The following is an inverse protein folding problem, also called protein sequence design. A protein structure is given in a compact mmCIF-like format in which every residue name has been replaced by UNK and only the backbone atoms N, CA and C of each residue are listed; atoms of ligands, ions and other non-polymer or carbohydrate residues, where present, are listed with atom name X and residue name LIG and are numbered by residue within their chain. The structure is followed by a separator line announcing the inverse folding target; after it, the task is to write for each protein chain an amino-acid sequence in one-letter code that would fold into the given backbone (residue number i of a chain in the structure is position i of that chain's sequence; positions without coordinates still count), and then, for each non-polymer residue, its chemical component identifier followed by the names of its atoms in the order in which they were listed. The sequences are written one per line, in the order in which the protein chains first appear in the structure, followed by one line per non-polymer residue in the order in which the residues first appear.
data_IF_490053039093
#
_entry.id   IF_490053039093
#
_cell.length_a   1.000
_cell.length_b   1.000
_cell.length_c   1.000
_cell.angle_alpha   90.00
_cell.angle_beta   90.00
_cell.angle_gamma   90.00
#
_symmetry.space_group_name_H-M   'P 1'
#
loop_
_entity.id
_entity.type
_entity.pdbx_description
1 polymer ?
#
# COMPACT_ATOMS: atom_id res chain seq x y z
N UNK A 1 -11.42 -1.86 -8.50
CA UNK A 1 -11.95 -2.95 -9.52
C UNK A 1 -13.94 -2.97 -9.33
N UNK A 2 -14.42 -3.64 -9.96
CA UNK A 2 -15.24 -3.90 -10.24
C UNK A 2 -15.98 -4.73 -9.75
N UNK A 3 -15.09 -5.74 -9.60
CA UNK A 3 -15.77 -7.16 -9.35
C UNK A 3 -16.42 -7.87 -9.75
N UNK A 4 -16.75 -7.82 -11.42
CA UNK A 4 -17.91 -8.14 -12.08
C UNK A 4 -16.61 -8.71 -13.79
N UNK A 5 -17.43 -9.62 -14.26
CA UNK A 5 -16.67 -10.44 -14.97
C UNK A 5 -16.37 -10.06 -16.51
N UNK A 6 -15.74 -10.55 -17.24
CA UNK A 6 -15.22 -10.03 -18.54
C UNK A 6 -16.26 -10.50 -19.73
N UNK A 7 -16.99 -9.65 -20.45
CA UNK A 7 -17.32 -10.43 -21.40
C UNK A 7 -16.84 -10.19 -22.98
N UNK A 8 -17.06 -10.66 -23.51
CA UNK A 8 -16.71 -10.22 -25.38
C UNK A 8 -17.67 -9.90 -26.46
N UNK A 9 -17.13 -8.88 -27.39
CA UNK A 9 -18.50 -8.63 -28.23
C UNK A 9 -17.52 -8.59 -29.04
N UNK A 10 -17.76 -8.69 -30.51
CA UNK A 10 -16.71 -8.71 -31.65
C UNK A 10 -17.73 -8.08 -32.91
N UNK A 11 -16.44 -6.50 -33.40
CA UNK A 11 -16.90 -5.79 -34.46
C UNK A 11 -15.66 -6.19 -35.54
N UNK A 12 -16.85 -7.13 -36.45
CA UNK A 12 -15.62 -7.57 -37.86
C UNK A 12 -14.49 -8.54 -37.01
N UNK A 13 -13.33 -8.20 -37.59
CA UNK A 13 -11.68 -8.40 -36.99
C UNK A 13 -11.42 -8.44 -35.76
N UNK A 14 -12.19 -7.70 -35.09
CA UNK A 14 -11.46 -6.76 -33.38
C UNK A 14 -12.32 -7.62 -32.69
N UNK A 15 -12.18 -8.57 -31.61
CA UNK A 15 -12.95 -9.27 -30.08
C UNK A 15 -12.46 -7.70 -29.34
N UNK A 16 -13.35 -7.44 -28.51
CA UNK A 16 -13.25 -6.15 -27.58
C UNK A 16 -13.70 -7.13 -26.26
N UNK A 17 -13.22 -6.73 -24.84
CA UNK A 17 -13.45 -7.46 -23.93
C UNK A 17 -14.28 -6.14 -22.85
N UNK A 18 -15.49 -6.54 -22.75
CA UNK A 18 -15.83 -5.15 -21.66
C UNK A 18 -16.23 -5.79 -20.35
N UNK A 19 -16.19 -4.91 -19.30
CA UNK A 19 -16.88 -4.85 -18.01
C UNK A 19 -18.06 -5.74 -18.02
N UNK A 20 -18.81 -6.28 -17.54
CA UNK A 20 -20.28 -7.07 -17.88
C UNK A 20 -21.23 -6.00 -17.49
N UNK A 21 -22.11 -5.68 -18.10
CA UNK A 21 -22.96 -4.80 -18.29
C UNK A 21 -22.65 -3.66 -18.93
N UNK A 22 -21.96 -2.93 -19.66
CA UNK A 22 -21.25 -1.93 -20.02
C UNK A 22 -20.57 -2.66 -21.57
N UNK A 23 -20.54 -3.28 -21.93
CA UNK A 23 -20.68 -3.87 -24.00
C UNK A 23 -20.77 -2.24 -24.31
N UNK A 24 -19.92 -2.13 -25.11
CA UNK A 24 -19.34 -1.21 -26.51
C UNK A 24 -19.69 0.54 -25.63
N UNK A 25 -19.38 -0.05 -24.51
CA UNK A 25 -18.57 1.16 -23.75
C UNK A 25 -17.38 1.45 -23.48
N UNK A 26 -16.49 2.45 -24.66
CA UNK A 26 -15.23 2.49 -24.38
C UNK A 26 -14.50 3.22 -23.07
N UNK A 27 -15.01 3.46 -22.10
CA UNK A 27 -15.00 3.91 -21.02
C UNK A 27 -14.69 2.50 -20.44
N UNK A 28 -15.50 1.47 -20.18
CA UNK A 28 -15.30 0.14 -19.73
C UNK A 28 -14.80 -1.04 -20.28
N UNK A 29 -13.77 -0.57 -21.57
CA UNK A 29 -13.35 -1.84 -22.48
C UNK A 29 -11.73 -2.20 -21.50
N UNK A 30 -11.61 -3.42 -21.42
CA UNK A 30 -10.82 -4.07 -20.84
C UNK A 30 -9.16 -4.34 -21.75
N UNK A 31 -9.89 -5.17 -22.65
CA UNK A 31 -8.95 -5.28 -23.66
C UNK A 31 -9.39 -4.94 -25.33
N UNK A 32 -8.59 -5.46 -26.22
CA UNK A 32 -8.73 -6.18 -27.43
C UNK A 32 -7.68 -7.23 -28.15
N UNK A 33 -8.62 -7.63 -29.15
CA UNK A 33 -7.73 -8.59 -29.98
C UNK A 33 -8.10 -8.27 -31.51
N UNK A 34 -7.51 -7.98 -32.08
CA UNK A 34 -7.31 -7.55 -33.44
C UNK A 34 -6.14 -8.45 -34.22
N UNK A 35 -7.19 -8.95 -35.34
CA UNK A 35 -6.50 -10.13 -36.27
C UNK A 35 -6.47 -9.20 -38.26
N UNK A 36 -4.82 -9.00 -38.08
CA UNK A 36 -4.65 -8.86 -40.01
C UNK A 36 -5.15 -9.71 -40.59
N UNK A 37 -6.02 -9.59 -41.74
CA UNK A 37 -6.47 -10.59 -42.46
C UNK A 37 -5.36 -11.18 -43.57
N UNK A 38 -4.64 -9.85 -43.75
CA UNK A 38 -3.45 -10.53 -44.82
C UNK A 38 -2.13 -10.85 -44.32
N UNK A 39 -1.89 -10.81 -43.19
CA UNK A 39 -1.16 -11.83 -42.01
C UNK A 39 -1.44 -12.64 -41.51
N UNK A 40 -2.21 -13.13 -40.87
CA UNK A 40 -3.07 -13.81 -39.61
C UNK A 40 -2.25 -13.23 -38.42
N UNK A 41 -1.86 -12.05 -38.48
CA UNK A 41 -1.11 -11.12 -37.09
C UNK A 41 -2.09 -11.28 -36.10
N UNK A 42 -2.02 -11.42 -34.91
CA UNK A 42 -3.07 -11.28 -33.93
C UNK A 42 -2.60 -9.77 -32.88
N UNK A 43 -3.00 -9.40 -32.78
CA UNK A 43 -2.25 -8.07 -31.58
C UNK A 43 -3.12 -7.88 -30.52
N UNK A 44 -3.29 -7.83 -29.08
CA UNK A 44 -3.84 -7.89 -27.78
C UNK A 44 -3.12 -6.77 -27.35
N UNK A 45 -4.02 -5.83 -26.73
CA UNK A 45 -4.01 -4.86 -26.58
C UNK A 45 -4.42 -4.63 -25.11
N UNK A 46 -4.63 -4.06 -24.27
CA UNK A 46 -4.58 -4.10 -22.45
C UNK A 46 -5.32 -2.85 -22.32
N UNK A 47 -6.02 -2.35 -21.85
CA UNK A 47 -6.61 -1.11 -21.35
C UNK A 47 -6.95 -1.03 -20.41
N UNK A 48 -7.20 -2.33 -19.40
CA UNK A 48 -7.39 -1.80 -17.79
C UNK A 48 -6.68 -3.34 -17.30
N UNK A 49 -6.14 -2.83 -16.48
CA UNK A 49 -6.14 -4.01 -15.04
C UNK A 49 -7.05 -4.87 -14.80
N UNK A 50 -6.61 -6.24 -15.35
CA UNK A 50 -6.90 -7.33 -14.62
C UNK A 50 -6.62 -8.02 -13.66
N UNK A 51 -7.51 -8.84 -12.65
CA UNK A 51 -7.29 -9.56 -11.52
C UNK A 51 -6.52 -10.78 -11.84
N UNK A 52 -5.51 -11.26 -11.11
CA UNK A 52 -5.24 -12.76 -11.15
C UNK A 52 -5.89 -13.68 -9.99
N UNK A 53 -6.09 -14.78 -9.96
CA UNK A 53 -6.65 -15.79 -8.82
C UNK A 53 -6.17 -15.97 -7.99
N UNK A 54 -5.10 -16.10 -8.22
CA UNK A 54 -3.59 -15.56 -6.54
C UNK A 54 -3.51 -14.41 -5.82
N UNK A 55 -3.20 -14.81 -5.22
CA UNK A 55 -2.71 -12.99 -3.93
C UNK A 55 -0.81 -13.86 -3.67
N UNK A 56 0.35 -13.25 -4.17
CA UNK A 56 1.36 -13.71 -4.31
C UNK A 56 2.14 -12.08 -3.76
N UNK A 57 3.20 -12.81 -2.44
CA UNK A 57 3.73 -11.97 -1.91
C UNK A 57 5.18 -12.23 -1.88
N UNK A 58 6.63 -12.19 -2.34
CA UNK A 58 6.06 -11.17 -3.39
C UNK A 58 5.65 -11.15 -4.44
N UNK A 59 5.42 -10.31 -5.44
CA UNK A 59 4.83 -10.07 -6.28
C UNK A 59 5.72 -11.58 -7.88
N UNK A 60 5.15 -12.09 -8.26
CA UNK A 60 5.53 -13.30 -9.15
C UNK A 60 5.23 -13.31 -10.50
N UNK A 61 4.49 -12.13 -10.80
CA UNK A 61 4.06 -12.00 -11.93
C UNK A 61 3.49 -13.39 -12.80
N UNK A 62 2.37 -13.94 -11.79
CA UNK A 62 1.30 -15.22 -11.90
C UNK A 62 0.40 -14.08 -13.50
N UNK A 63 -0.43 -15.34 -14.09
CA UNK A 63 -0.77 -14.55 -15.45
C UNK A 63 -2.38 -15.77 -15.60
N UNK A 64 -3.44 -14.92 -15.74
CA UNK A 64 -4.29 -15.81 -16.16
C UNK A 64 -4.69 -15.75 -17.60
N UNK A 65 -5.41 -16.85 -18.15
CA UNK A 65 -5.52 -16.94 -19.76
C UNK A 65 -7.21 -16.78 -19.71
N UNK A 66 -7.91 -16.91 -20.80
CA UNK A 66 -8.82 -17.01 -21.22
C UNK A 66 -9.23 -18.09 -21.00
N UNK A 67 -10.45 -18.65 -20.99
CA UNK A 67 -11.43 -20.32 -20.95
C UNK A 67 -11.45 -20.84 -22.56
N UNK A 68 -10.71 -21.26 -22.43
CA UNK A 68 -10.90 -22.37 -23.73
C UNK A 68 -12.26 -21.78 -24.29
N UNK A 69 -11.94 -22.22 -26.15
CA UNK A 69 -13.14 -22.01 -26.72
C UNK A 69 -13.82 -20.45 -26.72
N UNK A 70 -13.69 -19.89 -25.87
CA UNK A 70 -14.18 -18.30 -26.29
C UNK A 70 -13.36 -17.99 -27.68
N UNK A 71 -12.21 -17.78 -27.77
CA UNK A 71 -11.71 -16.99 -29.11
C UNK A 71 -10.98 -17.83 -30.21
N UNK A 72 -11.72 -18.01 -31.52
CA UNK A 72 -11.48 -19.03 -32.69
C UNK A 72 -11.01 -17.99 -33.38
N UNK A 73 -9.48 -18.36 -33.86
CA UNK A 73 -8.90 -18.07 -35.15
C UNK A 73 -9.81 -18.98 -36.55
N UNK A 74 -9.86 -18.26 -37.99
CA UNK A 74 -10.45 -18.92 -38.63
C UNK A 74 -8.74 -18.88 -40.29
N UNK A 75 -8.60 -19.72 -40.36
CA UNK A 75 -8.11 -19.96 -41.55
C UNK A 75 -8.30 -20.32 -43.02
N UNK A 76 -8.96 -19.49 -44.15
CA UNK A 76 -9.62 -20.23 -45.28
C UNK A 76 -8.73 -20.20 -46.43
N UNK A 77 -8.35 -21.07 -47.23
CA UNK A 77 -7.62 -20.93 -48.56
C UNK A 77 -8.68 -20.86 -49.25
N UNK A 78 -9.23 -19.89 -50.70
CA UNK A 78 -9.67 -19.93 -51.52
C UNK A 78 -8.77 -19.91 -53.21
N UNK A 79 -8.99 -20.92 -54.02
CA UNK A 79 -8.28 -20.64 -55.27
C UNK A 79 -8.84 -19.82 -55.67
N UNK A 80 -8.58 -19.86 -57.21
CA UNK A 80 -8.44 -19.22 -58.42
C UNK A 80 -9.98 -19.34 -58.74
N UNK A 81 -10.43 -20.70 -59.26
CA UNK A 81 -11.74 -21.15 -59.74
C UNK A 81 -12.94 -21.12 -58.30
N UNK A 82 -12.41 -20.98 -57.23
CA UNK A 82 -13.69 -20.68 -56.03
C UNK A 82 -13.69 -21.34 -55.39
N UNK A 83 -12.57 -22.82 -55.17
CA UNK A 83 -12.95 -23.89 -53.99
C UNK A 83 -12.20 -23.18 -52.72
N UNK A 84 -13.06 -23.63 -51.75
CA UNK A 84 -12.31 -23.49 -50.37
C UNK A 84 -12.42 -24.08 -49.19
N UNK A 85 -11.71 -24.14 -48.36
CA UNK A 85 -11.40 -24.89 -47.08
C UNK A 85 -11.02 -24.10 -45.91
N UNK A 86 -11.05 -24.25 -44.70
CA UNK A 86 -11.05 -23.80 -43.76
C UNK A 86 -10.20 -24.58 -42.65
N UNK A 87 -9.63 -24.17 -41.66
CA UNK A 87 -8.96 -24.69 -40.22
C UNK A 87 -9.00 -23.34 -39.25
N UNK A 88 -9.70 -24.02 -38.19
CA UNK A 88 -9.38 -23.51 -36.80
C UNK A 88 -8.61 -23.52 -35.55
N UNK A 89 -8.19 -22.54 -35.17
CA UNK A 89 -7.21 -22.48 -34.07
C UNK A 89 -7.64 -21.64 -32.61
N UNK A 90 -7.94 -22.48 -31.50
CA UNK A 90 -8.47 -21.78 -30.20
C UNK A 90 -7.32 -21.19 -29.82
N UNK A 91 -7.48 -19.61 -29.96
CA UNK A 91 -6.24 -18.41 -29.09
C UNK A 91 -6.93 -17.88 -27.52
N UNK A 92 -8.05 -18.74 -27.13
CA UNK A 92 -7.73 -18.80 -25.79
C UNK A 92 -6.94 -18.69 -24.77
N UNK A 93 -6.49 -19.92 -24.89
CA UNK A 93 -5.17 -20.15 -23.96
C UNK A 93 -3.87 -19.48 -24.07
N UNK A 94 -4.00 -18.83 -25.75
CA UNK A 94 -2.84 -18.29 -26.12
C UNK A 94 -2.63 -16.73 -25.62
N UNK A 95 -4.04 -16.41 -24.78
CA UNK A 95 -4.12 -14.72 -24.29
C UNK A 95 -3.93 -14.81 -23.16
N UNK A 96 -2.78 -14.31 -22.67
CA UNK A 96 -2.54 -14.63 -21.12
C UNK A 96 -1.92 -13.30 -20.46
N UNK A 97 -2.85 -12.54 -19.46
CA UNK A 97 -2.76 -11.57 -18.52
C UNK A 97 -2.26 -11.43 -17.51
N UNK A 98 -1.37 -10.77 -17.46
CA UNK A 98 -0.68 -10.49 -16.04
C UNK A 98 -1.11 -9.41 -15.28
N UNK A 99 -1.14 -9.72 -14.05
CA UNK A 99 -1.58 -8.71 -13.01
C UNK A 99 0.02 -8.24 -12.42
N UNK A 100 -0.32 -6.68 -11.77
CA UNK A 100 1.12 -6.18 -11.50
C UNK A 100 0.99 -5.91 -9.77
N UNK A 101 1.23 -6.89 -9.37
CA UNK A 101 1.16 -6.87 -7.60
C UNK A 101 1.88 -5.65 -6.99
N UNK A 102 1.80 -5.42 -5.74
CA UNK A 102 2.26 -4.56 -4.84
C UNK A 102 3.96 -4.70 -4.89
N UNK A 103 4.46 -3.96 -4.68
CA UNK A 103 6.06 -3.89 -3.56
C UNK A 103 6.32 -3.34 -2.90
N UNK A 104 7.05 -3.05 -2.43
CA UNK A 104 7.85 -1.98 -0.76
C UNK A 104 9.18 -2.52 -0.52
N UNK A 105 10.19 -1.63 -0.62
CA UNK A 105 11.26 -1.21 -0.09
C UNK A 105 11.86 -0.22 0.97
N UNK A 106 12.63 -0.44 2.22
CA UNK A 106 13.30 0.70 2.57
C UNK A 106 14.09 0.73 2.54
N UNK A 107 14.42 2.52 1.30
CA UNK A 107 15.14 2.59 0.89
C UNK A 107 15.00 3.99 0.82
N UNK A 108 14.04 5.18 1.55
CA UNK A 108 14.34 6.82 1.29
C UNK A 108 15.03 6.77 2.98
N UNK A 109 15.28 8.38 2.73
CA UNK A 109 15.37 8.90 3.91
C UNK A 109 14.59 9.76 4.73
N UNK A 110 14.27 10.05 6.10
CA UNK A 110 13.32 10.81 7.32
C UNK A 110 13.91 11.24 8.43
N UNK A 111 13.55 12.01 8.85
CA UNK A 111 14.35 12.59 10.01
C UNK A 111 14.15 11.93 11.38
N UNK A 112 14.36 12.32 12.41
CA UNK A 112 14.65 11.63 13.86
C UNK A 112 13.12 12.28 14.36
N UNK A 113 12.64 11.50 14.97
CA UNK A 113 11.98 12.36 16.40
C UNK A 113 12.98 13.22 17.55
N UNK A 114 12.56 14.59 17.62
CA UNK A 114 13.50 15.15 18.81
C UNK A 114 12.63 15.62 19.86
N UNK A 115 12.38 15.43 20.79
CA UNK A 115 11.93 16.78 22.52
C UNK A 115 12.96 16.93 23.19
N UNK A 116 13.08 18.21 24.03
CA UNK A 116 13.46 18.64 25.08
C UNK A 116 12.84 19.11 26.13
N UNK A 117 13.20 18.62 27.29
CA UNK A 117 13.07 18.75 28.66
C UNK A 117 12.74 20.24 28.85
N UNK A 118 13.59 20.83 28.45
CA UNK A 118 14.33 22.36 28.42
C UNK A 118 12.21 23.24 28.48
N UNK A 119 11.29 22.40 27.88
CA UNK A 119 10.20 23.15 27.16
C UNK A 119 9.09 22.19 28.00
N UNK A 120 9.34 21.26 28.95
CA UNK A 120 8.37 21.19 29.83
C UNK A 120 7.65 21.98 30.50
N UNK A 121 6.13 21.94 31.01
CA UNK A 121 5.63 22.47 31.87
C UNK A 121 5.11 21.79 32.98
N UNK A 122 5.10 22.32 34.42
CA UNK A 122 4.90 22.03 35.81
C UNK A 122 3.64 20.90 35.73
N UNK A 123 2.70 21.28 35.00
CA UNK A 123 1.46 20.42 34.66
C UNK A 123 1.33 18.89 34.19
N UNK A 124 2.71 18.81 33.53
CA UNK A 124 3.21 17.48 33.44
C UNK A 124 4.08 17.03 33.82
N UNK A 125 5.00 17.62 33.82
CA UNK A 125 6.69 17.17 34.40
C UNK A 125 6.75 17.35 36.34
N UNK A 126 5.62 16.28 36.77
CA UNK A 126 5.75 16.17 38.09
C UNK A 126 5.83 17.96 39.05
N UNK A 127 4.84 18.52 38.29
CA UNK A 127 5.34 19.85 39.39
C UNK A 127 6.36 20.89 39.00
N UNK A 128 7.22 20.40 38.27
CA UNK A 128 8.67 21.16 37.75
C UNK A 128 8.54 21.77 36.77
N UNK A 129 9.15 23.01 36.10
CA UNK A 129 9.23 23.56 35.05
C UNK A 129 10.01 23.38 34.17
N UNK A 130 10.45 23.47 32.96
CA UNK A 130 11.76 22.79 32.41
C UNK A 130 12.07 25.04 32.43
N UNK A 131 13.41 24.65 31.55
CA UNK A 131 14.41 25.52 31.95
C UNK A 131 14.33 27.27 30.99
N UNK A 132 13.13 26.54 30.20
CA UNK A 132 13.26 27.75 28.94
C UNK A 132 13.39 29.52 29.19
N UNK A 133 14.28 30.48 28.25
CA UNK A 133 13.92 29.90 27.01
C UNK A 133 15.46 29.83 26.23
N UNK A 134 15.82 29.04 25.91
CA UNK A 134 16.49 29.14 24.41
C UNK A 134 15.65 29.82 23.23
N UNK A 135 16.93 30.20 22.78
CA UNK A 135 16.34 31.44 21.66
C UNK A 135 16.21 30.98 19.95
N UNK A 136 16.39 29.56 20.01
CA UNK A 136 16.22 28.95 18.68
C UNK A 136 15.14 27.66 18.55
N UNK A 137 13.77 28.26 18.50
CA UNK A 137 12.96 27.17 18.01
C UNK A 137 12.36 27.23 16.60
N UNK A 138 13.86 26.56 16.22
CA UNK A 138 12.93 25.96 14.22
C UNK A 138 13.08 24.19 14.81
N UNK A 139 13.18 23.47 15.55
CA UNK A 139 12.76 22.30 15.49
C UNK A 139 12.84 21.70 17.10
N UNK A 140 11.45 20.67 17.79
CA UNK A 140 11.30 20.57 18.88
C UNK A 140 11.03 20.92 19.79
N UNK A 141 9.72 21.12 20.19
CA UNK A 141 9.12 20.92 21.97
C UNK A 141 9.15 19.84 22.39
N UNK A 142 8.83 20.03 23.54
CA UNK A 142 7.78 18.52 24.22
C UNK A 142 7.11 18.00 23.31
N UNK A 143 7.04 18.64 22.20
CA UNK A 143 6.26 17.78 21.24
C UNK A 143 6.99 17.55 19.81
N UNK A 144 7.18 16.93 18.95
CA UNK A 144 7.64 16.88 17.78
C UNK A 144 6.96 16.04 16.68
N UNK A 145 6.97 16.38 15.28
CA UNK A 145 6.17 15.69 14.30
C UNK A 145 7.42 15.13 13.10
N UNK A 146 6.90 13.76 12.77
CA UNK A 146 7.65 13.41 11.30
C UNK A 146 6.69 12.16 10.69
N UNK A 147 7.21 12.98 9.42
CA UNK A 147 6.74 11.79 8.11
C UNK A 147 7.47 11.09 8.08
N UNK A 148 7.01 9.54 8.61
CA UNK A 148 7.78 8.38 8.05
C UNK A 148 7.64 7.49 6.64
N UNK A 149 6.66 7.87 5.91
CA UNK A 149 6.45 7.05 4.66
C UNK A 149 7.18 7.47 3.92
N UNK A 150 8.27 8.50 3.60
CA UNK A 150 9.48 8.98 3.05
C UNK A 150 10.13 7.95 3.37
N UNK A 151 10.32 7.16 4.27
CA UNK A 151 11.39 5.94 4.60
C UNK A 151 11.20 4.56 3.50
N UNK A 152 9.80 4.61 3.22
CA UNK A 152 9.09 3.43 2.27
C UNK A 152 9.27 3.73 0.80
N UNK A 153 9.81 2.80 0.06
CA UNK A 153 9.61 2.79 -1.72
C UNK A 153 8.36 1.71 -1.96
N UNK A 154 7.05 2.66 -2.14
CA UNK A 154 5.90 1.67 -2.12
C UNK A 154 5.76 1.83 -4.30
N UNK A 155 5.19 0.55 -4.68
CA UNK A 155 4.46 0.49 -5.77
C UNK A 155 3.62 -0.26 -5.40
N UNK A 156 2.34 0.26 -5.72
CA UNK A 156 0.91 -0.12 -5.40
C UNK A 156 0.37 -1.11 -6.60
N UNK A 157 0.76 -1.60 -7.80
CA UNK A 157 0.40 -1.81 -8.72
C UNK A 157 -0.31 -1.21 -9.51
N UNK A 158 -1.17 -1.49 -10.94
CA UNK A 158 -1.89 -0.66 -12.02
C UNK A 158 -3.39 -0.60 -11.44
N UNK A 159 -4.07 -1.70 -10.58
CA UNK A 159 -5.03 -2.22 -10.10
C UNK A 159 -5.71 -0.78 -8.75
N UNK A 160 -4.68 -0.35 -8.35
CA UNK A 160 -4.47 0.29 -7.15
C UNK A 160 -4.04 0.28 -5.51
N UNK A 161 -3.24 -0.40 -5.74
CA UNK A 161 -3.06 -0.86 -3.60
C UNK A 161 -3.77 0.88 -2.42
N UNK A 162 -3.28 0.58 -1.44
CA UNK A 162 -3.51 1.06 -0.51
C UNK A 162 -1.77 0.58 0.36
N UNK A 163 -1.69 1.95 1.06
CA UNK A 163 -0.52 1.77 2.06
C UNK A 163 -1.16 2.09 3.66
N UNK A 164 -0.71 1.28 4.93
CA UNK A 164 -1.34 1.71 5.70
C UNK A 164 0.29 1.43 6.93
N UNK A 165 -0.11 2.23 8.31
CA UNK A 165 1.15 2.60 8.59
C UNK A 165 0.46 1.99 10.69
N UNK A 166 1.50 1.22 10.90
CA UNK A 166 1.53 0.92 12.65
C UNK A 166 2.49 1.31 13.26
N UNK A 167 2.12 1.11 14.33
CA UNK A 167 3.06 0.69 15.42
C UNK A 167 3.02 -0.29 16.45
N UNK A 168 4.02 -0.67 16.30
CA UNK A 168 4.45 -1.77 17.42
C UNK A 168 4.93 -2.33 18.47
N UNK A 169 5.09 -2.09 19.75
CA UNK A 169 6.15 -2.70 21.04
C UNK A 169 5.50 -4.32 20.98
N UNK A 170 7.11 -5.39 21.62
CA UNK A 170 6.90 -6.32 21.60
C UNK A 170 5.66 -7.18 22.69
N UNK A 171 5.74 -6.50 23.44
CA UNK A 171 4.47 -6.57 24.46
C UNK A 171 4.44 -4.98 25.68
N UNK A 172 3.08 -5.37 26.15
CA UNK A 172 2.99 -4.19 27.43
C UNK A 172 3.82 -4.37 28.40
N UNK A 173 4.19 -3.36 29.06
CA UNK A 173 4.96 -3.36 30.46
C UNK A 173 6.34 -3.31 29.87
N UNK A 174 6.81 -3.41 29.09
CA UNK A 174 8.26 -4.09 28.28
C UNK A 174 9.24 -2.81 28.66
N UNK A 175 10.07 -2.66 29.58
CA UNK A 175 11.34 -1.96 30.08
C UNK A 175 11.60 -1.35 28.87
N UNK A 176 12.22 0.22 28.83
CA UNK A 176 13.22 0.70 27.68
C UNK A 176 14.44 1.02 29.13
N UNK A 177 15.56 1.89 28.13
CA UNK A 177 16.51 2.14 28.82
C UNK A 177 16.17 3.66 29.31
N UNK A 178 15.06 4.44 29.44
CA UNK A 178 15.07 5.69 30.05
C UNK A 178 14.70 5.93 31.53
N UNK A 179 15.29 6.62 32.47
CA UNK A 179 14.83 6.86 33.59
C UNK A 179 13.66 8.28 33.81
N UNK A 180 12.79 7.82 34.43
CA UNK A 180 12.23 9.57 34.81
C UNK A 180 12.85 10.21 35.69
N UNK A 181 13.28 11.53 35.38
CA UNK A 181 14.26 12.21 36.26
C UNK A 181 13.49 12.97 37.63
N UNK A 182 12.20 12.61 37.66
CA UNK A 182 11.53 13.30 39.15
C UNK A 182 11.16 12.09 39.93
N UNK A 183 11.15 10.90 39.51
CA UNK A 183 11.19 9.34 40.45
C UNK A 183 11.91 8.76 40.84
N UNK A 184 13.31 8.70 39.98
CA UNK A 184 14.37 8.37 39.16
C UNK A 184 14.34 6.52 39.49
N UNK A 185 13.12 6.37 38.42
CA UNK A 185 12.79 5.03 38.37
C UNK A 185 12.68 4.81 36.50
N UNK A 186 12.70 3.80 36.02
CA UNK A 186 12.75 3.32 34.83
C UNK A 186 11.32 3.54 34.33
N UNK A 187 11.67 3.72 32.43
CA UNK A 187 9.98 3.73 32.18
C UNK A 187 9.80 2.45 31.33
N UNK A 188 8.61 2.29 31.51
CA UNK A 188 7.96 0.80 29.99
C UNK A 188 7.46 1.50 29.50
N UNK A 189 6.42 0.62 28.50
CA UNK A 189 6.11 0.66 27.27
C UNK A 189 5.07 -0.10 27.55
N UNK A 190 4.08 0.67 27.08
CA UNK A 190 2.26 -0.04 27.17
C UNK A 190 1.45 0.77 25.80
N UNK A 191 1.25 -0.18 25.07
CA UNK A 191 0.14 0.00 23.51
C UNK A 191 -1.04 -0.44 23.54
N UNK A 192 -1.83 1.08 23.01
CA UNK A 192 -3.25 0.71 22.54
C UNK A 192 -3.35 1.13 21.42
N UNK A 193 -4.07 0.15 20.57
CA UNK A 193 -4.11 0.77 19.42
C UNK A 193 -2.76 0.98 18.47
N UNK A 194 -2.86 2.22 17.75
CA UNK A 194 -1.24 2.46 17.42
C UNK A 194 -0.37 3.93 18.11
N UNK A 195 -0.91 3.61 19.26
CA UNK A 195 -0.46 4.57 20.65
C UNK A 195 0.14 3.67 21.05
N UNK A 196 1.54 4.72 21.50
CA UNK A 196 2.34 3.71 22.31
C UNK A 196 2.92 4.72 22.95
N UNK A 197 2.40 4.53 24.78
CA UNK A 197 2.98 5.23 25.97
C UNK A 197 3.51 4.78 26.32
N UNK A 198 4.75 5.66 27.34
CA UNK A 198 5.83 5.46 27.86
C UNK A 198 5.13 5.59 29.45
N UNK A 199 5.45 5.06 30.78
CA UNK A 199 4.86 5.25 32.10
C UNK A 199 6.29 4.84 32.88
N UNK A 200 6.45 5.50 33.94
CA UNK A 200 7.02 5.37 34.98
C UNK A 200 6.71 3.70 35.88
N UNK A 201 7.69 3.05 35.75
CA UNK A 201 7.41 1.55 36.39
C UNK A 201 6.71 1.43 37.26
N UNK A 202 5.39 0.52 37.21
CA UNK A 202 4.58 0.31 38.16
C UNK A 202 3.75 1.32 38.19
N UNK A 203 3.33 1.68 37.52
CA UNK A 203 2.34 3.11 36.83
C UNK A 203 1.78 3.37 35.58
N UNK A 204 1.58 2.30 34.69
CA UNK A 204 1.19 1.70 33.75
C UNK A 204 -0.57 2.13 33.69
N UNK A 205 -0.85 2.43 32.53
CA UNK A 205 -2.00 3.43 32.31
C UNK A 205 -2.72 4.46 33.24
N UNK A 206 -1.73 4.99 34.03
CA UNK A 206 -1.97 6.06 35.08
C UNK A 206 -0.96 7.32 34.20
N UNK A 207 -2.57 8.22 34.07
CA UNK A 207 -1.96 9.90 33.55
C UNK A 207 -0.83 10.35 34.15
N UNK A 208 -1.07 10.15 35.72
CA UNK A 208 -0.12 11.34 36.36
C UNK A 208 1.44 10.78 36.46
N UNK A 209 1.88 9.84 35.86
CA UNK A 209 2.81 8.88 35.33
C UNK A 209 3.59 8.70 33.99
N UNK A 210 2.67 9.42 32.83
CA UNK A 210 2.79 9.20 31.75
C UNK A 210 4.08 10.38 31.42
N UNK A 211 5.13 9.02 30.54
CA UNK A 211 6.08 10.22 30.17
C UNK A 211 6.65 10.65 28.78
N UNK A 212 5.74 10.29 28.02
CA UNK A 212 5.72 10.40 26.55
C UNK A 212 4.50 9.80 25.97
N UNK A 213 4.47 9.92 24.76
CA UNK A 213 3.17 9.19 23.90
C UNK A 213 3.67 9.52 22.29
N UNK A 214 3.97 8.43 21.29
CA UNK A 214 4.29 7.87 20.12
C UNK A 214 2.73 7.67 19.63
N UNK A 215 2.33 8.22 18.48
CA UNK A 215 1.10 8.42 17.68
C UNK A 215 1.50 8.18 16.23
N UNK A 216 0.76 7.24 15.57
CA UNK A 216 1.03 7.40 13.85
C UNK A 216 -0.70 7.37 13.23
N UNK A 217 -0.40 8.27 11.88
CA UNK A 217 -1.60 8.73 11.53
C UNK A 217 -1.10 6.95 10.24
N UNK A 218 -2.21 6.89 10.66
CA UNK A 218 -2.28 5.20 9.94
C UNK A 218 -2.60 4.97 8.52
N UNK A 219 -2.96 6.17 7.84
CA UNK A 219 -2.68 6.77 6.66
C UNK A 219 -1.68 7.76 5.95
N UNK A 220 -1.35 8.80 6.44
CA UNK A 220 -0.18 9.53 6.02
C UNK A 220 1.28 9.03 6.59
N UNK A 221 1.56 8.22 7.42
CA UNK A 221 2.74 7.58 8.30
C UNK A 221 3.54 8.92 9.15
N UNK A 222 2.81 9.84 9.68
CA UNK A 222 3.01 10.95 10.33
C UNK A 222 3.22 10.34 11.61
N UNK A 223 3.88 10.13 12.52
CA UNK A 223 4.22 10.24 13.66
C UNK A 223 4.66 11.39 14.65
N UNK A 224 3.76 11.27 15.64
CA UNK A 224 3.60 12.24 17.02
C UNK A 224 4.77 12.02 18.29
N UNK A 225 5.61 12.49 18.55
CA UNK A 225 6.06 12.59 19.89
C UNK A 225 5.76 13.48 20.89
N UNK A 226 4.87 13.27 22.05
CA UNK A 226 4.93 14.03 22.78
C UNK A 226 5.54 13.43 24.14
N UNK A 227 6.32 14.29 24.77
CA UNK A 227 6.83 14.29 25.79
C UNK A 227 6.30 15.22 27.14
N UNK A 228 5.86 14.24 28.00
CA UNK A 228 5.13 14.90 29.14
C UNK A 228 6.42 14.56 30.39
N UNK A 229 7.11 14.25 30.62
CA UNK A 229 8.15 13.75 31.62
C UNK A 229 9.71 13.89 31.40
N UNK A 230 10.43 14.71 32.18
CA UNK A 230 12.06 14.63 31.40
C UNK A 230 12.59 13.18 31.79
N UNK A 231 13.46 13.06 31.44
CA UNK A 231 14.20 11.62 31.38
C UNK A 231 15.76 11.58 30.85
N UNK A 232 15.98 11.35 31.43
CA UNK A 232 17.96 10.76 30.88
C UNK A 232 18.25 9.33 30.91
#
# INVERSE_FOLDING_TARGET
ASGLGVVLDQTGNTISGYVTGHENDAAWLVFTLTVNTATGDVTLTQDRAVHEPTASSPDTGEGISLTGGLVTLTATVTDKDGDSAAQNLDLSSHVTFHDDGPSISLSGNVNSLNTFEAYLSAATNAGINGSTPDAVPTQGHALDKENFAGAFTVVTGADGATTAYALTIANNGIATNLIDSASGLGVVLDQTGNTISGYVTGHENDAAWLVFTLTVNTATGDVTLTQDRAVH
#
